data_IF_793519401743
#
_entry.id   IF_793519401743
#
_cell.length_a   1.000
_cell.length_b   1.000
_cell.length_c   1.000
_cell.angle_alpha   90.00
_cell.angle_beta   90.00
_cell.angle_gamma   90.00
#
_symmetry.space_group_name_H-M   'P 1'
#
loop_
_entity.id
_entity.type
_entity.pdbx_description
1 polymer ?
#
# COMPACT_ATOMS: atom_id res chain seq x y z
N UNK A 1 23.65 -57.60 -20.66
CA UNK A 1 23.42 -56.81 -21.89
C UNK A 1 21.70 -56.93 -21.67
N UNK A 2 21.10 -55.73 -22.27
CA UNK A 2 19.86 -55.93 -22.33
C UNK A 2 19.00 -55.72 -21.59
N UNK A 3 18.03 -54.90 -20.66
CA UNK A 3 17.44 -54.32 -21.32
C UNK A 3 15.82 -54.69 -20.89
N UNK A 4 15.21 -54.15 -20.18
CA UNK A 4 13.92 -52.96 -20.44
C UNK A 4 12.99 -52.49 -18.95
N UNK A 5 13.48 -51.53 -18.20
CA UNK A 5 12.43 -50.28 -18.20
C UNK A 5 10.82 -50.70 -18.48
N UNK A 6 10.65 -50.59 -17.01
CA UNK A 6 8.80 -48.80 -16.87
C UNK A 6 8.07 -49.78 -15.81
N UNK A 7 7.82 -48.68 -14.76
CA UNK A 7 6.87 -48.32 -14.14
C UNK A 7 6.87 -46.85 -13.26
N UNK A 8 7.09 -45.94 -14.20
CA UNK A 8 5.89 -44.77 -14.54
C UNK A 8 5.35 -44.36 -12.69
N UNK A 9 5.66 -43.13 -12.40
CA UNK A 9 5.04 -41.98 -12.21
C UNK A 9 4.72 -42.06 -10.43
N UNK A 10 5.60 -41.90 -9.90
CA UNK A 10 5.26 -41.49 -8.50
C UNK A 10 5.05 -39.82 -8.52
N UNK A 11 3.83 -39.53 -8.52
CA UNK A 11 3.04 -38.26 -8.86
C UNK A 11 3.74 -37.37 -7.97
N UNK A 12 4.76 -36.43 -8.20
CA UNK A 12 4.95 -35.06 -7.96
C UNK A 12 3.77 -34.04 -8.02
N UNK A 13 3.20 -34.26 -6.80
CA UNK A 13 2.35 -33.82 -6.75
C UNK A 13 2.97 -32.12 -6.02
N UNK A 14 3.84 -31.06 -6.85
CA UNK A 14 3.92 -29.99 -6.77
C UNK A 14 2.52 -29.04 -6.21
N UNK A 15 2.15 -29.09 -5.02
CA UNK A 15 1.41 -28.10 -4.55
C UNK A 15 2.17 -26.43 -4.87
N UNK A 16 1.74 -26.16 -6.27
CA UNK A 16 1.79 -25.00 -6.84
C UNK A 16 1.12 -23.95 -5.86
N UNK A 17 1.36 -23.14 -4.43
CA UNK A 17 1.10 -22.44 -3.83
C UNK A 17 0.65 -21.15 -4.89
N UNK A 18 -0.68 -21.32 -5.50
CA UNK A 18 -0.93 -19.81 -6.35
C UNK A 18 -0.76 -18.99 -4.64
N UNK A 19 0.22 -18.12 -4.78
CA UNK A 19 0.06 -17.14 -3.86
C UNK A 19 -0.58 -16.23 -4.49
N UNK A 20 -1.83 -16.24 -4.80
CA UNK A 20 -2.89 -15.22 -4.38
C UNK A 20 -3.08 -14.19 -3.85
N UNK A 21 -1.97 -13.14 -4.34
CA UNK A 21 -1.63 -12.44 -3.04
C UNK A 21 -2.68 -11.35 -3.49
N UNK A 22 -4.08 -11.40 -2.71
CA UNK A 22 -4.71 -10.79 -2.46
C UNK A 22 -4.35 -8.74 -2.45
N UNK A 23 -4.77 -8.48 -2.81
CA UNK A 23 -4.47 -7.24 -2.80
C UNK A 23 -4.78 -6.33 -1.27
N UNK A 24 -4.32 -6.37 -0.53
CA UNK A 24 -4.67 -5.58 1.09
C UNK A 24 -5.67 -4.69 0.38
N UNK A 25 -6.77 -4.24 0.98
CA UNK A 25 -7.26 -3.22 1.15
C UNK A 25 -6.73 -2.13 1.70
N UNK A 26 -6.78 -0.74 0.97
CA UNK A 26 -6.47 0.39 1.76
C UNK A 26 -7.66 1.12 1.65
N UNK A 27 -7.40 1.37 3.17
CA UNK A 27 -9.05 2.41 3.47
C UNK A 27 -8.48 3.23 4.18
N UNK A 28 -9.14 4.86 3.30
CA UNK A 28 -8.79 5.97 3.45
C UNK A 28 -10.08 6.31 4.64
N UNK A 29 -10.27 6.76 5.93
CA UNK A 29 -11.70 6.44 6.48
C UNK A 29 -12.68 5.28 6.49
N UNK A 30 -13.32 5.36 5.92
CA UNK A 30 -14.29 4.32 5.53
C UNK A 30 -14.58 4.02 3.53
N UNK A 31 -13.71 4.13 3.31
CA UNK A 31 -13.55 4.44 1.75
C UNK A 31 -12.18 3.60 1.32
N UNK A 32 -12.88 2.77 0.95
CA UNK A 32 -11.73 1.76 -0.04
C UNK A 32 -11.12 2.35 -1.44
N UNK A 33 -9.75 2.69 -1.36
CA UNK A 33 -9.11 3.37 -2.50
C UNK A 33 -8.99 2.24 -3.71
N UNK A 34 -8.80 1.04 -3.58
CA UNK A 34 -8.23 0.17 -4.29
C UNK A 34 -9.36 -0.41 -5.08
N UNK A 35 -10.79 -0.14 -4.71
CA UNK A 35 -12.31 0.12 -5.59
C UNK A 35 -12.12 0.45 -6.24
N UNK A 36 -11.82 1.87 -6.42
CA UNK A 36 -12.46 3.56 -6.90
C UNK A 36 -11.42 3.31 -8.31
N UNK A 37 -12.39 3.94 -9.41
CA UNK A 37 -11.89 4.16 -10.70
C UNK A 37 -10.68 5.45 -10.54
N UNK A 38 -9.45 5.01 -9.48
CA UNK A 38 -8.46 5.93 -9.71
C UNK A 38 -7.19 5.88 -9.96
N UNK A 39 -5.73 6.61 -10.06
CA UNK A 39 -4.92 6.21 -10.93
C UNK A 39 -3.69 6.44 -9.57
N UNK A 40 -4.03 7.38 -9.29
CA UNK A 40 -2.92 8.45 -8.30
C UNK A 40 -3.33 8.43 -7.39
N UNK A 41 -2.21 8.30 -5.96
CA UNK A 41 -2.63 9.04 -4.93
C UNK A 41 -1.62 10.13 -4.66
N UNK A 42 -2.23 10.68 -3.49
CA UNK A 42 -0.33 11.52 -3.04
C UNK A 42 -0.65 11.51 -1.29
N UNK A 43 0.23 10.48 -0.94
CA UNK A 43 0.62 11.11 0.41
C UNK A 43 1.23 11.82 1.00
N UNK A 44 0.59 12.72 2.81
CA UNK A 44 1.13 13.69 2.76
C UNK A 44 1.74 12.60 4.27
N UNK A 45 2.86 12.92 4.81
CA UNK A 45 3.46 12.96 6.01
C UNK A 45 3.32 13.89 7.00
N UNK A 46 2.84 14.05 8.03
CA UNK A 46 2.63 14.65 9.41
C UNK A 46 3.08 13.92 10.80
N UNK A 47 3.00 15.37 11.57
CA UNK A 47 3.75 15.03 12.99
C UNK A 47 2.32 14.08 13.82
N UNK A 48 2.75 12.78 14.58
CA UNK A 48 1.96 12.76 14.85
C UNK A 48 1.90 12.95 17.07
N UNK A 49 1.31 12.73 17.89
CA UNK A 49 1.05 13.15 19.04
C UNK A 49 2.06 12.13 19.91
N UNK A 50 2.30 11.05 19.04
CA UNK A 50 3.38 10.46 19.83
C UNK A 50 5.01 10.95 18.56
N UNK A 51 6.05 10.91 19.68
CA UNK A 51 6.97 11.73 18.72
C UNK A 51 7.71 10.74 17.64
N UNK A 52 7.47 9.40 18.27
CA UNK A 52 8.33 7.94 17.74
C UNK A 52 7.33 7.63 16.05
N UNK A 53 6.27 8.33 16.29
CA UNK A 53 5.33 7.68 15.10
C UNK A 53 5.28 8.81 14.37
N UNK A 54 4.48 8.68 12.85
CA UNK A 54 3.73 9.67 11.78
C UNK A 54 2.90 9.35 11.54
N UNK A 55 1.85 10.68 10.97
CA UNK A 55 0.43 9.96 10.66
C UNK A 55 0.66 10.32 9.27
N UNK A 56 0.07 9.64 8.12
CA UNK A 56 -0.11 9.83 7.04
C UNK A 56 -1.12 9.97 6.46
N UNK A 57 -1.69 11.05 6.03
CA UNK A 57 -2.89 11.24 4.93
C UNK A 57 -2.73 10.62 3.69
N UNK A 58 -3.77 10.67 2.87
CA UNK A 58 -3.69 9.79 1.25
C UNK A 58 -4.94 11.25 0.71
N UNK A 59 -4.11 11.75 -0.66
CA UNK A 59 -4.94 12.30 -1.12
C UNK A 59 -5.23 11.48 -2.37
N UNK A 60 -6.34 11.21 -2.79
CA UNK A 60 -6.82 10.64 -3.96
C UNK A 60 -7.92 11.70 -5.15
N UNK A 61 -8.17 12.83 -5.25
CA UNK A 61 -8.81 13.61 -5.41
C UNK A 61 -10.24 13.32 -4.99
N UNK A 62 -10.82 12.74 -3.51
CA UNK A 62 -11.77 13.05 -3.36
C UNK A 62 -12.35 14.49 -2.81
N UNK A 63 -13.68 14.77 -2.18
CA UNK A 63 -14.46 15.94 -2.08
C UNK A 63 -13.62 16.55 -0.60
N UNK A 64 -13.62 17.87 -0.49
CA UNK A 64 -13.61 17.93 0.49
C UNK A 64 -14.08 17.39 1.61
N UNK A 65 -13.70 17.31 3.19
CA UNK A 65 -14.00 16.89 4.12
C UNK A 65 -13.49 17.24 5.26
N UNK A 66 -13.72 17.23 6.70
CA UNK A 66 -12.93 17.96 7.55
C UNK A 66 -12.67 16.36 8.44
N UNK A 67 -13.18 15.55 7.92
CA UNK A 67 -12.23 14.09 8.38
C UNK A 67 -11.19 14.40 7.86
N UNK A 68 -10.05 14.02 8.54
CA UNK A 68 -8.41 13.66 8.25
C UNK A 68 -8.53 12.37 7.20
N UNK A 69 -8.09 12.56 6.32
CA UNK A 69 -8.09 11.40 5.50
C UNK A 69 -7.02 10.50 5.07
N UNK A 70 -6.99 9.66 6.92
CA UNK A 70 -6.17 8.80 7.10
C UNK A 70 -6.00 7.63 6.64
N UNK A 71 -5.14 6.78 6.66
CA UNK A 71 -5.39 5.48 6.21
C UNK A 71 -5.81 4.44 7.50
N UNK A 72 -6.81 3.78 7.23
CA UNK A 72 -7.53 2.45 8.30
C UNK A 72 -6.70 1.39 8.29
N UNK A 73 -7.29 0.57 9.54
CA UNK A 73 -7.57 -0.66 9.88
C UNK A 73 -9.01 -1.10 8.77
N UNK A 74 -9.25 -2.31 8.93
CA UNK A 74 -10.38 -2.83 8.86
C UNK A 74 -11.89 -2.48 10.13
N UNK A 75 -10.96 -2.83 11.10
CA UNK A 75 -11.73 -1.98 12.53
C UNK A 75 -11.70 -0.55 12.88
N UNK A 76 -11.60 0.10 11.43
CA UNK A 76 -11.62 2.04 10.90
C UNK A 76 -10.81 2.63 11.95
N UNK A 77 -9.37 1.98 12.50
CA UNK A 77 -8.83 2.83 13.35
C UNK A 77 -7.51 3.18 12.77
N UNK A 78 -6.80 4.40 12.82
CA UNK A 78 -5.80 5.11 11.65
C UNK A 78 -4.48 3.80 12.70
N UNK A 79 -4.48 3.68 11.05
CA UNK A 79 -2.64 3.15 10.90
C UNK A 79 -1.42 4.01 11.58
N UNK A 80 -0.50 3.48 12.94
CA UNK A 80 0.10 4.22 13.02
C UNK A 80 1.43 4.17 12.47
N UNK A 81 2.20 5.03 11.67
CA UNK A 81 3.63 4.65 11.35
C UNK A 81 4.79 4.80 11.91
N UNK A 82 5.50 4.44 11.72
CA UNK A 82 7.17 4.28 11.99
C UNK A 82 8.21 5.87 11.62
N UNK A 83 7.87 5.46 10.35
CA UNK A 83 8.33 6.94 9.58
C UNK A 83 7.68 6.93 7.87
N UNK A 84 7.87 7.76 7.10
CA UNK A 84 7.25 8.12 5.80
C UNK A 84 7.92 6.62 4.95
N UNK A 85 8.62 5.98 4.91
CA UNK A 85 9.03 4.83 4.61
C UNK A 85 8.12 3.37 5.02
N UNK A 86 7.87 3.39 6.42
CA UNK A 86 6.89 1.98 6.34
C UNK A 86 5.87 2.54 6.31
N UNK A 87 5.28 3.53 5.44
CA UNK A 87 4.05 4.05 5.39
C UNK A 87 4.00 3.82 3.53
N UNK A 88 5.39 4.23 2.88
CA UNK A 88 5.26 3.34 1.59
C UNK A 88 5.39 2.03 1.32
N UNK A 89 6.17 1.41 2.52
CA UNK A 89 6.25 -0.18 2.41
C UNK A 89 4.67 -1.19 2.65
N UNK A 90 4.04 -0.13 3.36
CA UNK A 90 2.57 -0.25 3.61
C UNK A 90 1.82 -0.12 1.99
N UNK A 91 2.04 0.85 1.59
CA UNK A 91 1.23 1.04 0.29
C UNK A 91 1.30 0.25 -0.83
N UNK A 92 3.04 -0.04 -1.04
CA UNK A 92 3.26 -1.49 -2.00
C UNK A 92 2.98 -2.26 -1.75
N UNK A 93 2.92 -3.10 -0.71
CA UNK A 93 2.44 -4.37 -0.33
C UNK A 93 0.69 -4.18 -0.20
N UNK A 94 0.22 -3.26 -0.64
CA UNK A 94 -1.16 -2.73 -0.67
C UNK A 94 -1.48 -2.58 -2.23
N UNK A 95 -0.66 -2.61 -3.30
CA UNK A 95 -1.21 -2.26 -4.65
C UNK A 95 -0.79 -0.91 -5.29
N UNK A 96 0.15 0.10 -4.70
CA UNK A 96 0.55 1.23 -4.89
C UNK A 96 1.99 1.04 -5.26
N UNK A 97 2.18 1.30 -6.09
CA UNK A 97 4.16 1.34 -6.84
C UNK A 97 4.18 2.92 -6.77
N UNK A 98 5.27 3.29 -5.34
CA UNK A 98 5.95 4.50 -5.55
C UNK A 98 6.49 5.38 -7.37
N UNK A 99 6.24 6.06 -7.36
CA UNK A 99 6.04 7.41 -8.50
C UNK A 99 7.74 8.10 -7.68
N UNK A 100 7.19 9.51 -7.71
CA UNK A 100 8.10 10.22 -6.62
C UNK A 100 8.00 10.70 -5.57
N UNK A 101 8.47 11.82 -4.84
CA UNK A 101 8.85 12.58 -3.67
C UNK A 101 8.74 14.27 -4.19
N UNK A 102 7.76 14.99 -4.07
CA UNK A 102 7.88 16.23 -4.10
C UNK A 102 7.79 16.63 -3.07
N UNK A 103 9.03 17.59 -2.93
CA UNK A 103 9.09 18.54 -1.75
C UNK A 103 8.84 20.20 -1.92
N UNK A 104 7.42 20.57 -1.10
CA UNK A 104 6.48 21.88 -1.04
C UNK A 104 7.73 22.68 0.19
N UNK A 105 7.82 23.80 -0.32
CA UNK A 105 8.78 24.92 0.38
C UNK A 105 7.75 25.91 0.78
N UNK A 106 7.57 26.59 2.18
CA UNK A 106 6.51 27.57 2.57
C UNK A 106 6.88 28.02 3.35
N UNK A 107 7.31 29.25 3.15
CA UNK A 107 8.62 29.68 3.93
C UNK A 107 9.93 29.07 4.75
N UNK A 108 10.38 28.77 6.21
CA UNK A 108 10.37 28.06 6.58
C UNK A 108 10.30 26.52 6.60
N UNK A 109 9.32 26.10 6.33
CA UNK A 109 8.28 24.95 6.78
C UNK A 109 8.48 23.88 5.12
N UNK A 110 9.44 22.98 5.10
CA UNK A 110 9.03 21.91 4.45
C UNK A 110 8.14 20.85 4.46
N UNK A 111 7.39 20.55 3.47
CA UNK A 111 6.82 19.38 3.42
C UNK A 111 7.03 18.52 2.15
N UNK A 112 6.95 16.87 2.83
CA UNK A 112 6.81 16.31 1.72
C UNK A 112 5.69 15.39 1.58
N UNK A 113 5.31 15.17 -0.31
CA UNK A 113 4.48 14.22 -0.72
C UNK A 113 5.32 13.34 -1.66
N UNK A 114 4.49 12.44 -1.33
CA UNK A 114 4.51 10.86 -2.13
C UNK A 114 3.71 10.87 -2.89
N UNK A 115 4.00 10.41 -4.47
CA UNK A 115 3.40 10.41 -5.86
C UNK A 115 3.82 8.97 -5.70
N UNK A 116 2.40 8.01 -5.75
CA UNK A 116 2.39 6.29 -5.57
C UNK A 116 0.92 6.26 -7.17
N UNK A 117 1.47 5.69 -7.62
CA UNK A 117 0.27 4.96 -8.82
C UNK A 117 -0.45 3.57 -8.30
N UNK A 118 -1.12 3.35 -8.96
CA UNK A 118 -2.40 1.76 -8.29
C UNK A 118 -1.02 0.87 -9.62
N UNK A 119 -1.08 -0.22 -9.27
CA UNK A 119 -0.28 -1.18 -9.73
C UNK A 119 -1.40 -2.06 -11.02
N UNK A 120 -0.19 -2.10 -11.78
CA UNK A 120 -1.38 -2.77 -13.48
C UNK A 120 -1.75 -4.12 -13.03
N UNK A 121 -2.48 -4.44 -12.80
CA UNK A 121 -2.62 -5.97 -13.14
C UNK A 121 -1.95 -6.60 -14.46
#
# INVERSE_FOLDING_TARGET
MKKIIYSALLSGFFFMSTNVASAQHVFVNDQDINELDIQYVELRVGSALNPTKVRVYVDYGQAFSLKRQLIMTADKKPVKFNSAVHALNFMDKNGWDYIEIVAVQAGETTTFKYVMQKTKE
#
